data_IF_008496712871
#
_entry.id   IF_008496712871
#
_cell.length_a   1.000
_cell.length_b   1.000
_cell.length_c   1.000
_cell.angle_alpha   90.00
_cell.angle_beta   90.00
_cell.angle_gamma   90.00
#
_symmetry.space_group_name_H-M   'P 1'
#
loop_
_entity.id
_entity.type
_entity.pdbx_description
1 polymer ?
#
# COMPACT_ATOMS: atom_id res chain seq x y z
N UNK A 1 -0.25 -15.76 16.39
CA UNK A 1 -0.73 -14.91 16.05
C UNK A 1 -1.77 -14.60 16.74
N UNK A 2 -2.10 -13.48 17.41
CA UNK A 2 -3.39 -12.72 18.11
C UNK A 2 -4.11 -12.39 16.94
N UNK A 3 -5.43 -12.86 16.49
CA UNK A 3 -6.83 -12.75 15.29
C UNK A 3 -7.29 -11.37 16.18
N UNK A 4 -7.43 -11.08 17.52
CA UNK A 4 -7.84 -9.95 17.98
C UNK A 4 -7.38 -8.66 17.92
N UNK A 5 -5.83 -8.82 17.90
CA UNK A 5 -5.20 -7.64 17.67
C UNK A 5 -4.88 -7.38 16.11
N UNK A 6 -5.38 -8.39 15.14
CA UNK A 6 -5.21 -7.76 13.74
C UNK A 6 -6.61 -7.25 13.64
N UNK A 7 -7.43 -7.72 13.96
CA UNK A 7 -9.20 -7.34 13.54
C UNK A 7 -9.04 -6.18 14.62
N UNK A 8 -8.81 -5.66 15.31
CA UNK A 8 -8.45 -4.34 16.21
C UNK A 8 -8.28 -3.29 15.23
N UNK A 9 -6.46 -3.94 15.25
CA UNK A 9 -5.84 -2.75 13.93
C UNK A 9 -6.74 -2.42 12.95
N UNK A 10 -7.28 -3.32 12.07
CA UNK A 10 -8.16 -2.88 10.86
C UNK A 10 -9.47 -2.39 11.03
N UNK A 11 -10.09 -2.46 12.31
CA UNK A 11 -11.17 -1.45 12.19
C UNK A 11 -11.00 -0.16 13.08
N UNK A 12 -9.65 0.43 13.56
CA UNK A 12 -9.19 1.43 14.00
C UNK A 12 -9.24 2.35 13.05
N UNK A 13 -9.59 3.40 13.66
CA UNK A 13 -9.61 4.85 12.73
C UNK A 13 -8.29 4.95 12.23
N UNK A 14 -7.18 4.58 12.37
CA UNK A 14 -5.57 5.54 11.47
C UNK A 14 -5.65 3.91 10.27
N UNK A 15 -6.54 3.22 10.04
CA UNK A 15 -6.53 1.90 9.40
C UNK A 15 -7.46 2.43 8.30
N UNK A 16 -8.60 2.76 8.93
CA UNK A 16 -9.48 3.24 7.88
C UNK A 16 -9.41 4.33 7.01
N UNK A 17 -8.76 5.61 7.95
CA UNK A 17 -8.58 6.57 6.96
C UNK A 17 -7.16 6.68 6.47
N UNK A 18 -6.62 5.27 6.57
CA UNK A 18 -5.44 5.28 5.40
C UNK A 18 -6.47 4.19 4.07
N UNK A 19 -7.48 3.93 4.72
CA UNK A 19 -8.11 3.25 3.36
C UNK A 19 -9.27 3.69 2.44
N UNK A 20 -9.93 4.66 3.25
CA UNK A 20 -10.67 6.04 2.96
C UNK A 20 -9.76 6.69 2.07
N UNK A 21 -8.65 7.66 2.34
CA UNK A 21 -7.67 8.00 1.53
C UNK A 21 -7.03 7.39 0.46
N UNK A 22 -6.91 6.20 0.46
CA UNK A 22 -6.29 5.48 -0.72
C UNK A 22 -7.30 5.48 -1.69
N UNK A 23 -8.63 4.40 -1.33
CA UNK A 23 -9.98 4.79 -2.44
C UNK A 23 -10.10 6.18 -3.19
N UNK A 24 -10.43 7.37 -1.86
CA UNK A 24 -10.96 8.40 -2.32
C UNK A 24 -9.62 9.34 -3.40
N UNK A 25 -8.29 8.85 -3.47
CA UNK A 25 -7.32 9.51 -3.85
C UNK A 25 -7.39 9.11 -5.25
N UNK A 26 -7.40 7.60 -5.09
CA UNK A 26 -7.46 6.95 -6.73
C UNK A 26 -8.63 6.60 -7.55
N UNK A 27 -9.58 7.16 -7.23
CA UNK A 27 -10.83 6.69 -7.36
C UNK A 27 -11.07 8.63 -8.04
N UNK A 28 -10.95 9.41 -7.06
CA UNK A 28 -11.67 10.77 -7.31
C UNK A 28 -10.81 11.82 -7.59
N UNK A 29 -9.52 12.01 -6.64
CA UNK A 29 -8.38 12.92 -6.49
C UNK A 29 -8.10 12.76 -7.70
N UNK A 30 -7.41 11.81 -8.33
CA UNK A 30 -6.53 11.81 -9.56
C UNK A 30 -6.63 12.27 -10.10
N UNK A 31 -8.14 12.23 -10.82
CA UNK A 31 -8.87 12.87 -11.76
C UNK A 31 -9.34 14.11 -11.83
N UNK A 32 -9.27 14.66 -10.88
CA UNK A 32 -9.94 16.35 -10.52
C UNK A 32 -8.76 17.11 -10.55
N UNK A 33 -7.72 16.46 -10.13
CA UNK A 33 -6.69 17.21 -9.45
C UNK A 33 -5.32 15.88 -9.40
N UNK A 34 -5.12 16.04 -10.70
CA UNK A 34 -3.01 15.43 -11.20
C UNK A 34 -2.58 15.93 -10.76
N UNK A 35 -1.39 15.36 -9.88
CA UNK A 35 -0.48 16.28 -9.44
C UNK A 35 0.76 15.29 -8.30
N UNK A 36 1.81 16.19 -8.01
CA UNK A 36 2.47 15.49 -7.21
C UNK A 36 2.10 15.43 -5.51
N UNK A 37 1.02 15.64 -5.22
CA UNK A 37 0.42 15.49 -3.66
C UNK A 37 -0.71 14.61 -3.61
N UNK A 38 -1.40 14.23 -4.93
CA UNK A 38 -2.15 12.86 -5.13
C UNK A 38 -1.19 11.94 -5.74
N UNK A 39 -0.42 12.11 -5.86
CA UNK A 39 0.81 10.40 -5.88
C UNK A 39 1.28 10.12 -4.27
N UNK A 40 2.16 11.52 -3.61
CA UNK A 40 2.46 11.35 -2.25
C UNK A 40 1.53 10.71 -1.45
N UNK A 41 0.32 11.16 -1.42
CA UNK A 41 -1.12 10.69 -0.42
C UNK A 41 -1.42 9.05 -0.53
N UNK A 42 -1.50 8.96 -2.21
CA UNK A 42 -1.36 7.41 -2.66
C UNK A 42 -0.59 6.39 -1.77
N UNK A 43 1.05 6.92 -2.15
CA UNK A 43 1.98 6.55 -1.36
C UNK A 43 2.14 6.11 0.07
N UNK A 44 1.67 7.02 0.93
CA UNK A 44 1.51 7.05 2.58
C UNK A 44 0.70 6.32 2.98
N UNK A 45 -0.87 6.42 2.00
CA UNK A 45 -1.90 5.54 2.58
C UNK A 45 -1.52 4.08 1.91
N UNK A 46 -1.29 3.70 1.18
CA UNK A 46 -0.44 2.73 0.75
C UNK A 46 0.07 1.74 1.50
N UNK A 47 1.41 2.57 1.72
CA UNK A 47 2.63 2.01 3.10
C UNK A 47 1.62 1.75 4.34
N UNK A 48 0.64 2.61 4.40
CA UNK A 48 0.29 2.60 5.71
C UNK A 48 -0.78 1.63 5.51
N UNK A 49 -1.89 0.91 4.83
CA UNK A 49 -2.44 -0.03 4.55
C UNK A 49 -1.64 -1.73 4.51
N UNK A 50 -0.26 -1.90 4.28
CA UNK A 50 0.58 -3.07 4.35
C UNK A 50 1.12 -2.67 5.75
N UNK A 51 1.32 -1.86 6.14
CA UNK A 51 2.42 -1.72 7.53
C UNK A 51 1.57 -2.08 8.50
N UNK A 52 0.12 -1.62 9.00
CA UNK A 52 -0.49 -1.93 10.44
C UNK A 52 -0.86 -3.13 10.44
N UNK A 53 -1.48 -3.82 9.33
CA UNK A 53 -2.07 -5.64 9.57
C UNK A 53 -0.79 -6.29 9.38
N UNK A 54 0.58 -5.84 9.31
CA UNK A 54 2.10 -6.55 9.39
C UNK A 54 2.15 -6.53 10.40
N UNK A 55 2.47 -4.98 11.13
CA UNK A 55 2.83 -4.93 12.63
C UNK A 55 2.05 -5.08 13.61
N UNK A 56 0.40 -5.39 13.14
CA UNK A 56 -0.42 -6.30 14.20
C UNK A 56 0.41 -7.69 14.15
N UNK A 57 0.41 -8.17 13.46
CA UNK A 57 0.42 -9.65 13.18
C UNK A 57 2.12 -10.47 13.56
N UNK A 58 2.96 -9.50 13.36
CA UNK A 58 4.77 -9.67 13.48
C UNK A 58 5.10 -8.55 14.52
N UNK A 59 4.65 -8.26 15.58
CA UNK A 59 5.17 -6.80 16.58
C UNK A 59 6.50 -7.16 16.87
N UNK A 60 7.56 -8.41 17.15
CA UNK A 60 8.46 -8.23 16.73
C UNK A 60 9.26 -8.31 16.00
N UNK A 61 8.94 -8.08 14.63
CA UNK A 61 9.86 -8.08 13.38
C UNK A 61 9.63 -6.49 12.97
N UNK A 62 9.40 -5.42 13.69
CA UNK A 62 8.74 -4.33 13.60
C UNK A 62 9.80 -3.77 12.04
N UNK A 63 10.97 -4.11 12.63
CA UNK A 63 12.69 -3.48 12.03
C UNK A 63 12.88 -3.74 10.40
N UNK A 64 12.25 -5.52 10.49
CA UNK A 64 12.49 -6.18 9.51
C UNK A 64 11.31 -6.00 8.51
N UNK A 65 9.75 -5.87 8.80
CA UNK A 65 8.75 -5.05 8.14
C UNK A 65 9.08 -3.80 7.67
N UNK A 66 9.80 -2.68 8.21
CA UNK A 66 9.63 -1.53 7.96
C UNK A 66 10.99 -1.45 6.57
N UNK A 67 11.97 -2.37 6.63
CA UNK A 67 13.18 -2.38 5.72
C UNK A 67 12.52 -3.27 4.46
N UNK A 68 11.36 -3.74 4.94
CA UNK A 68 11.33 -5.39 3.61
C UNK A 68 9.96 -4.01 3.12
N UNK A 69 8.95 -3.15 4.01
CA UNK A 69 8.49 -2.19 2.84
C UNK A 69 9.05 -1.02 2.51
N UNK A 70 10.25 -0.45 2.54
CA UNK A 70 11.34 0.36 2.04
C UNK A 70 11.29 -0.43 1.37
N UNK A 71 12.02 -1.44 0.94
CA UNK A 71 12.66 -1.74 0.15
C UNK A 71 11.68 -2.34 -1.40
N UNK A 72 10.40 -3.02 -0.86
CA UNK A 72 9.43 -2.71 -1.65
C UNK A 72 9.03 -1.60 -2.72
N UNK A 73 8.87 -1.04 -1.33
CA UNK A 73 8.51 0.49 -2.25
C UNK A 73 8.84 1.14 -3.17
N UNK A 74 10.58 1.44 -2.95
CA UNK A 74 11.52 1.51 -3.90
C UNK A 74 11.79 0.95 -4.73
N UNK A 75 11.76 -0.84 -4.66
CA UNK A 75 11.26 -1.19 -5.67
C UNK A 75 10.28 -1.14 -6.90
N UNK A 76 8.98 -0.61 -6.69
CA UNK A 76 8.08 -0.38 -7.22
C UNK A 76 7.82 0.90 -7.71
N UNK A 77 8.43 1.74 -6.91
CA UNK A 77 8.52 3.62 -7.56
C UNK A 77 9.61 3.04 -8.70
N UNK A 78 10.64 2.15 -9.17
CA UNK A 78 11.81 2.16 -10.12
C UNK A 78 11.02 1.37 -11.15
N UNK A 79 11.61 2.12 -12.48
CA UNK A 79 11.55 1.75 -13.59
C UNK A 79 11.13 0.21 -14.30
N UNK A 80 11.26 -0.97 -13.46
CA UNK A 80 11.26 -2.14 -13.34
C UNK A 80 10.23 -2.54 -13.11
N UNK A 81 9.43 -1.86 -12.09
CA UNK A 81 8.23 -2.23 -12.08
C UNK A 81 7.30 -2.53 -13.55
N UNK A 82 7.69 -1.06 -13.77
CA UNK A 82 6.64 -0.96 -15.49
C UNK A 82 6.62 -2.20 -16.16
N UNK A 83 8.28 -2.90 -16.36
CA UNK A 83 8.79 -4.35 -16.97
C UNK A 83 8.42 -5.38 -16.48
N UNK A 84 8.08 -5.58 -15.14
CA UNK A 84 7.02 -6.38 -14.84
C UNK A 84 5.49 -6.27 -14.86
N UNK A 85 5.07 -5.56 -14.76
CA UNK A 85 3.52 -5.10 -15.08
C UNK A 85 2.88 -5.19 -16.87
N UNK A 86 4.49 -5.05 -17.65
CA UNK A 86 4.16 -5.48 -19.12
C UNK A 86 4.26 -6.98 -18.88
N UNK A 87 5.58 -7.64 -18.14
CA UNK A 87 5.23 -9.22 -18.58
C UNK A 87 3.98 -9.60 -17.63
N UNK A 88 3.22 -9.15 -16.71
CA UNK A 88 2.19 -9.95 -15.73
C UNK A 88 0.99 -9.56 -17.06
N UNK A 89 0.86 -8.47 -17.69
CA UNK A 89 -0.13 -8.12 -18.85
C UNK A 89 0.10 -9.20 -20.40
N UNK A 90 1.11 -9.41 -20.00
CA UNK A 90 1.10 -10.75 -21.14
C UNK A 90 1.16 -12.07 -20.43
N UNK A 91 1.02 -12.36 -19.57
CA UNK A 91 0.74 -13.46 -18.85
C UNK A 91 -0.69 -14.07 -18.42
N UNK A 92 -1.42 -13.04 -18.06
CA UNK A 92 -2.70 -13.11 -17.53
C UNK A 92 -3.92 -12.88 -18.63
N UNK A 93 -4.97 -13.40 -18.12
CA UNK A 93 -5.88 -13.11 -18.87
C UNK A 93 -6.63 -11.70 -18.95
N UNK A 94 -6.36 -10.97 -18.17
CA UNK A 94 -6.83 -9.87 -18.06
C UNK A 94 -5.80 -8.39 -18.01
N UNK A 95 -5.96 -7.59 -18.31
CA UNK A 95 -5.04 -6.38 -17.50
C UNK A 95 -5.09 -5.70 -16.59
N UNK A 96 -3.57 -5.31 -16.07
CA UNK A 96 -3.43 -4.88 -14.97
C UNK A 96 -3.23 -3.16 -15.23
#
# INVERSE_FOLDING_TARGET
MNKTRVIHTLTRWPFLAALTTLLLNDFWLKSQFPGLITGKLSDFAGIAMIALPLLATFPRHARAIYLAIAAAFLWWKSPLSGLFIAFANEVLPYRI
#
